data_IF_108855942404
#
_entry.id   IF_108855942404
#
_cell.length_a   1.000
_cell.length_b   1.000
_cell.length_c   1.000
_cell.angle_alpha   90.00
_cell.angle_beta   90.00
_cell.angle_gamma   90.00
#
_symmetry.space_group_name_H-M   'P 1'
#
loop_
_entity.id
_entity.type
_entity.pdbx_description
1 polymer ?
#
# COMPACT_ATOMS: atom_id res chain seq x y z
N UNK A 1 -9.40 2.25 9.40
CA UNK A 1 -8.18 3.15 8.66
C UNK A 1 -8.69 3.64 7.57
N UNK A 2 -8.21 4.74 7.23
CA UNK A 2 -8.29 5.72 6.24
C UNK A 2 -9.93 6.19 5.71
N UNK A 3 -10.22 6.97 6.40
CA UNK A 3 -12.41 7.58 6.33
C UNK A 3 -12.91 6.83 6.30
N UNK A 4 -12.74 5.64 7.22
CA UNK A 4 -14.01 4.61 7.71
C UNK A 4 -14.02 3.82 6.61
N UNK A 5 -13.32 3.19 5.56
CA UNK A 5 -13.61 2.62 4.43
C UNK A 5 -14.14 3.03 3.20
N UNK A 6 -13.85 4.82 3.05
CA UNK A 6 -14.21 5.44 2.25
C UNK A 6 -12.99 5.57 0.87
N UNK A 7 -11.90 5.07 1.30
CA UNK A 7 -11.19 5.36 0.35
C UNK A 7 -10.54 4.09 -1.10
N UNK A 8 -9.99 4.06 -1.47
CA UNK A 8 -9.55 2.72 -2.35
C UNK A 8 -7.52 2.51 -2.00
N UNK A 9 -8.00 1.59 -2.61
CA UNK A 9 -6.18 0.88 -3.13
C UNK A 9 -6.16 0.28 -4.46
N UNK A 10 -5.09 1.01 -4.83
CA UNK A 10 -4.23 0.77 -6.55
C UNK A 10 -3.75 -0.79 -6.71
N UNK A 11 -3.92 -1.25 -7.42
CA UNK A 11 -2.36 -2.68 -7.50
C UNK A 11 -2.16 -2.27 -9.16
N UNK A 12 -0.89 -3.08 -8.79
CA UNK A 12 0.08 -2.71 -9.83
C UNK A 12 0.95 -3.91 -9.67
N UNK A 13 1.44 -3.93 -11.06
CA UNK A 13 2.07 -5.03 -11.53
C UNK A 13 3.40 -5.19 -11.09
N UNK A 14 4.10 -6.06 -10.18
CA UNK A 14 5.27 -6.48 -9.46
C UNK A 14 6.85 -7.07 -10.58
N UNK A 15 7.44 -6.53 -10.64
CA UNK A 15 8.93 -7.09 -11.86
C UNK A 15 9.67 -6.61 -11.58
N UNK A 16 10.62 -7.36 -11.30
CA UNK A 16 12.18 -7.05 -10.78
C UNK A 16 12.87 -6.14 -11.96
N UNK A 17 12.17 -5.55 -12.80
CA UNK A 17 12.74 -4.21 -13.88
C UNK A 17 12.06 -3.01 -13.46
N UNK A 18 11.13 -3.01 -12.45
CA UNK A 18 10.40 -1.97 -11.72
C UNK A 18 10.34 -1.42 -10.22
N UNK A 19 9.92 -0.32 -10.03
CA UNK A 19 10.61 0.29 -8.38
C UNK A 19 9.89 -1.07 -7.53
N UNK A 20 8.68 -1.95 -7.65
CA UNK A 20 8.44 -2.80 -6.84
C UNK A 20 8.79 -3.76 -6.49
N UNK A 21 9.86 -3.99 -7.66
CA UNK A 21 10.83 -5.29 -7.43
C UNK A 21 12.19 -5.46 -7.11
N UNK A 22 12.61 -4.03 -6.82
CA UNK A 22 13.92 -3.18 -6.25
C UNK A 22 14.15 -3.35 -5.05
N UNK A 23 14.84 -4.50 -4.26
CA UNK A 23 14.99 -4.54 -2.93
C UNK A 23 15.48 -3.45 -2.08
N UNK A 24 15.99 -2.90 -2.87
CA UNK A 24 16.60 -1.53 -1.96
C UNK A 24 15.93 -0.32 -2.08
N UNK A 25 15.02 -0.80 -2.68
CA UNK A 25 13.83 0.26 -3.43
C UNK A 25 12.10 0.25 -1.83
N UNK A 26 11.90 -1.04 -2.28
CA UNK A 26 10.47 -1.33 -1.87
C UNK A 26 10.86 -2.52 -1.13
N UNK A 27 10.75 -2.60 0.02
CA UNK A 27 10.88 -3.48 1.21
C UNK A 27 10.35 -3.84 2.34
N UNK A 28 9.75 -5.10 2.68
CA UNK A 28 9.02 -5.90 3.73
C UNK A 28 9.15 -4.63 5.20
N UNK A 29 8.31 -4.46 5.24
CA UNK A 29 8.36 -4.08 7.03
C UNK A 29 8.52 -5.17 7.98
N UNK A 30 9.20 -4.91 8.54
CA UNK A 30 9.95 -5.40 9.70
C UNK A 30 9.30 -5.48 10.77
N UNK A 31 8.68 -6.16 11.71
CA UNK A 31 7.52 -6.71 12.50
C UNK A 31 8.53 -7.25 14.06
N UNK A 32 8.29 -6.27 15.34
CA UNK A 32 9.54 -6.25 16.67
C UNK A 32 8.29 -5.57 17.59
N UNK A 33 8.41 -6.40 18.82
CA UNK A 33 7.50 -6.43 20.06
C UNK A 33 7.70 -4.66 20.73
N UNK A 34 9.67 -4.69 20.64
CA UNK A 34 10.16 -3.37 21.01
C UNK A 34 10.74 -2.77 19.65
N UNK A 35 11.02 -1.02 20.50
CA UNK A 35 10.86 -0.14 19.68
C UNK A 35 12.33 -0.10 19.14
N UNK A 36 12.58 -0.28 17.79
CA UNK A 36 13.80 0.08 17.59
C UNK A 36 14.63 1.45 18.21
N UNK A 37 15.57 0.57 18.75
CA UNK A 37 16.85 1.84 19.27
C UNK A 37 17.81 2.10 18.08
N UNK A 38 17.94 3.28 18.41
CA UNK A 38 19.25 4.09 18.02
C UNK A 38 20.04 5.19 18.31
N UNK A 39 21.30 5.54 17.81
CA UNK A 39 21.77 6.58 18.60
C UNK A 39 21.06 7.94 17.16
N UNK A 40 21.27 9.16 17.85
CA UNK A 40 21.42 10.03 16.60
C UNK A 40 22.64 10.25 15.86
N UNK A 41 23.75 9.65 15.71
CA UNK A 41 24.75 9.54 15.00
C UNK A 41 24.54 8.67 13.92
N UNK A 42 23.49 7.35 14.33
CA UNK A 42 23.75 6.24 13.13
C UNK A 42 22.41 7.14 12.42
N UNK A 43 22.11 8.12 12.37
CA UNK A 43 20.74 8.58 11.67
C UNK A 43 21.46 8.79 10.22
N UNK A 44 22.90 9.41 10.54
CA UNK A 44 23.61 9.56 9.31
C UNK A 44 24.10 8.58 8.30
N UNK A 45 23.50 6.63 8.67
CA UNK A 45 24.16 5.62 8.20
C UNK A 45 22.31 5.98 7.34
N UNK A 46 22.32 5.67 6.19
CA UNK A 46 21.11 5.01 5.61
C UNK A 46 20.96 3.95 6.10
N UNK A 47 21.45 2.78 6.50
CA UNK A 47 21.11 1.42 6.69
C UNK A 47 20.23 1.59 8.31
N UNK A 48 20.42 2.58 8.80
CA UNK A 48 20.27 2.71 10.18
C UNK A 48 18.60 3.53 10.22
N UNK A 49 18.76 4.25 9.23
CA UNK A 49 17.17 5.20 8.81
C UNK A 49 16.19 3.78 7.91
N UNK A 50 16.40 3.07 7.10
CA UNK A 50 16.14 1.94 6.14
C UNK A 50 15.49 1.54 7.58
N UNK A 51 16.49 0.96 8.49
CA UNK A 51 15.70 0.04 9.74
C UNK A 51 14.73 0.97 10.42
N UNK A 52 14.28 1.78 10.90
CA UNK A 52 13.97 2.77 11.80
C UNK A 52 12.49 2.80 10.76
N UNK A 53 13.06 3.21 9.41
CA UNK A 53 11.30 3.59 8.33
C UNK A 53 10.84 2.32 8.39
N UNK A 54 11.29 0.93 8.27
CA UNK A 54 10.90 -0.02 7.47
C UNK A 54 10.92 -0.99 9.06
N UNK A 55 10.34 -0.52 10.48
CA UNK A 55 10.22 -1.14 11.35
C UNK A 55 8.64 -0.56 11.92
N UNK A 56 7.96 -1.87 12.45
CA UNK A 56 6.54 -1.84 13.18
C UNK A 56 5.95 -2.86 14.21
N UNK A 57 5.35 -2.23 14.80
CA UNK A 57 4.92 -3.30 15.84
C UNK A 57 4.29 -4.17 15.69
N UNK A 58 4.45 -5.30 16.38
CA UNK A 58 4.34 -6.73 15.27
C UNK A 58 2.57 -7.19 15.78
N UNK A 59 2.19 -6.35 16.71
CA UNK A 59 0.21 -6.66 16.18
C UNK A 59 -0.17 -6.08 15.15
N UNK A 60 0.52 -5.21 14.17
CA UNK A 60 -0.08 -5.09 12.60
C UNK A 60 1.22 -5.94 11.44
N UNK A 61 1.54 -6.95 12.16
CA UNK A 61 2.17 -7.91 11.35
C UNK A 61 0.85 -8.97 10.14
N UNK A 62 -0.61 -8.94 10.88
CA UNK A 62 -1.22 -8.77 10.00
C UNK A 62 -1.71 -8.04 8.70
N UNK A 63 -1.04 -7.00 8.45
CA UNK A 63 -1.06 -6.26 7.02
C UNK A 63 0.04 -6.17 6.54
N UNK A 64 0.72 -7.47 6.21
CA UNK A 64 1.71 -7.57 5.62
C UNK A 64 3.04 -6.39 4.54
N UNK A 65 2.80 -5.82 5.26
CA UNK A 65 3.15 -4.28 4.83
C UNK A 65 4.58 -4.14 4.18
N UNK A 66 4.54 -3.59 2.86
CA UNK A 66 5.63 -3.16 2.33
C UNK A 66 5.56 -1.73 1.77
N UNK A 67 7.25 -1.05 1.88
CA UNK A 67 6.96 0.34 1.95
C UNK A 67 8.20 0.21 0.80
N UNK A 68 8.11 1.63 0.18
CA UNK A 68 8.65 2.33 -1.00
C UNK A 68 9.34 3.26 -0.17
N UNK A 69 11.05 3.58 -0.17
CA UNK A 69 11.55 4.61 0.80
C UNK A 69 12.24 5.37 -0.87
N UNK A 70 12.13 6.75 -0.53
CA UNK A 70 12.87 7.63 -1.71
C UNK A 70 13.30 8.56 -0.59
N UNK A 71 14.65 8.89 -0.98
CA UNK A 71 15.83 10.02 -0.30
C UNK A 71 15.47 11.34 -0.26
N UNK A 72 14.14 11.61 -1.22
CA UNK A 72 13.65 12.92 -2.07
C UNK A 72 12.11 13.40 -1.61
N UNK A 73 11.86 14.23 -0.66
CA UNK A 73 10.49 14.40 -0.85
C UNK A 73 10.04 15.88 -1.17
N UNK A 74 8.91 15.82 -0.80
CA UNK A 74 7.95 17.24 -1.94
C UNK A 74 8.08 17.08 -3.38
N UNK A 75 7.71 15.98 -3.94
CA UNK A 75 8.62 15.95 -5.47
C UNK A 75 6.92 14.65 -5.81
N UNK A 76 6.39 14.94 -6.78
CA UNK A 76 5.38 13.91 -7.28
C UNK A 76 6.24 12.66 -7.86
N UNK A 77 5.84 11.16 -7.99
CA UNK A 77 6.57 10.38 -8.81
C UNK A 77 5.68 9.85 -9.52
N UNK A 78 6.14 9.24 -10.65
CA UNK A 78 5.19 8.33 -11.01
C UNK A 78 4.69 7.05 -10.68
N UNK A 79 3.94 6.34 -10.89
CA UNK A 79 3.33 4.94 -10.51
C UNK A 79 4.90 4.09 -10.58
N UNK A 80 4.95 3.18 -9.75
CA UNK A 80 6.00 2.33 -9.07
C UNK A 80 5.87 0.96 -10.10
N UNK A 81 5.21 1.11 -10.71
CA UNK A 81 5.10 -0.66 -12.03
C UNK A 81 3.22 -0.03 -12.93
N UNK A 82 2.72 -1.01 -13.76
CA UNK A 82 1.68 -0.54 -14.68
C UNK A 82 0.38 -1.35 -13.47
N UNK A 83 -0.38 0.08 -13.15
CA UNK A 83 -1.49 -0.09 -12.57
C UNK A 83 -2.19 -0.98 -13.46
N UNK A 84 -2.95 -1.90 -12.87
CA UNK A 84 -4.38 -3.54 -13.11
C UNK A 84 -5.15 -3.25 -12.68
N UNK A 85 -5.33 -3.22 -11.32
CA UNK A 85 -6.64 -2.40 -11.00
C UNK A 85 -6.82 -1.95 -9.50
N UNK A 86 -8.33 -1.58 -9.29
CA UNK A 86 -8.53 -0.65 -8.15
C UNK A 86 -9.65 -1.54 -7.14
N UNK A 87 -9.75 -1.65 -6.03
CA UNK A 87 -10.48 -1.94 -5.12
C UNK A 87 -10.66 -1.05 -4.38
N UNK A 88 -12.12 -1.16 -4.18
CA UNK A 88 -13.16 0.53 -3.62
C UNK A 88 -13.34 -0.57 -2.48
N UNK A 89 -13.13 0.85 -1.58
CA UNK A 89 -13.37 0.77 -0.09
C UNK A 89 -14.88 0.51 0.11
N UNK A 90 -15.09 -0.50 0.96
CA UNK A 90 -16.14 -0.65 1.76
C UNK A 90 -17.34 0.24 2.01
N UNK A 91 -16.75 1.42 2.51
CA UNK A 91 -17.75 2.61 2.43
C UNK A 91 -17.95 3.54 1.06
N UNK A 92 -16.74 3.15 0.25
CA UNK A 92 -16.88 4.28 -0.91
C UNK A 92 -18.13 4.25 -1.27
N UNK A 93 -18.60 6.11 -1.89
CA UNK A 93 -19.76 6.51 -2.56
C UNK A 93 -19.98 6.08 -3.66
N UNK A 94 -20.99 5.49 -4.30
CA UNK A 94 -21.31 5.57 -5.45
C UNK A 94 -20.58 6.37 -6.82
N UNK A 95 -21.23 7.44 -6.20
CA UNK A 95 -20.66 8.86 -6.88
C UNK A 95 -19.24 8.68 -7.21
N UNK A 96 -17.86 8.69 -6.22
CA UNK A 96 -16.87 8.26 -6.51
C UNK A 96 -16.47 7.14 -7.04
N UNK A 97 -16.90 5.61 -6.81
CA UNK A 97 -16.76 4.41 -7.73
C UNK A 97 -16.85 5.41 -8.96
N UNK A 98 -17.72 6.12 -9.62
CA UNK A 98 -18.40 6.15 -10.87
C UNK A 98 -17.30 7.27 -11.49
N UNK A 99 -16.94 8.19 -10.58
CA UNK A 99 -15.58 8.67 -11.26
C UNK A 99 -14.44 8.48 -11.60
N UNK A 100 -14.13 7.51 -10.39
CA UNK A 100 -12.78 6.60 -11.21
C UNK A 100 -13.23 5.69 -11.89
N UNK A 101 -13.83 5.14 -12.05
CA UNK A 101 -14.15 4.28 -13.21
C UNK A 101 -14.44 4.91 -14.90
N UNK A 102 -15.32 6.15 -14.13
CA UNK A 102 -14.79 6.76 -15.87
C UNK A 102 -13.34 7.50 -16.28
N UNK A 103 -12.42 8.23 -15.53
CA UNK A 103 -11.52 8.31 -15.45
C UNK A 103 -10.48 6.96 -16.04
N UNK A 104 -10.81 5.83 -15.22
CA UNK A 104 -9.33 4.97 -15.89
C UNK A 104 -10.33 3.86 -16.85
N UNK A 105 -11.24 3.62 -17.01
CA UNK A 105 -12.44 2.52 -17.91
C UNK A 105 -12.15 1.92 -18.15
N UNK A 106 -11.70 0.71 -19.19
CA UNK A 106 -11.64 -0.77 -19.17
C UNK A 106 -10.31 -1.07 -19.17
N UNK A 107 -9.01 -0.13 -18.92
CA UNK A 107 -7.24 -0.47 -18.72
C UNK A 107 -7.30 -0.79 -17.36
N UNK A 108 -8.45 -1.23 -16.39
CA UNK A 108 -7.86 -1.90 -15.20
C UNK A 108 -9.08 -2.95 -14.43
N UNK A 109 -8.70 -3.47 -13.89
CA UNK A 109 -9.94 -4.81 -13.36
C UNK A 109 -10.33 -3.78 -12.22
N UNK A 110 -11.46 -3.69 -12.09
CA UNK A 110 -11.94 -3.51 -10.98
C UNK A 110 -12.54 -4.55 -9.79
N UNK A 111 -12.81 -4.13 -8.45
CA UNK A 111 -12.83 -5.20 -7.45
C UNK A 111 -13.70 -4.46 -6.14
N UNK A 112 -14.65 -5.08 -5.70
CA UNK A 112 -15.88 -4.47 -4.43
C UNK A 112 -15.31 -5.01 -3.15
N UNK A 113 -15.29 -4.72 -2.38
CA UNK A 113 -14.95 -4.74 -0.65
C UNK A 113 -16.73 -4.74 0.24
N UNK A 114 -16.89 -6.37 0.67
CA UNK A 114 -17.88 -6.31 1.13
C UNK A 114 -17.33 -6.93 2.44
N UNK A 115 -17.92 -6.68 4.13
CA UNK A 115 -17.86 -7.07 5.29
C UNK A 115 -17.65 -8.91 5.42
N UNK A 116 -16.30 -9.61 5.53
CA UNK A 116 -16.87 -11.02 6.02
C UNK A 116 -18.07 -11.55 7.23
N UNK A 117 -18.89 -12.53 6.43
CA UNK A 117 -19.33 -12.98 7.33
C UNK A 117 -19.08 -14.24 8.39
N UNK A 118 -17.47 -14.49 8.51
CA UNK A 118 -17.21 -15.42 9.70
C UNK A 118 -15.64 -14.85 9.87
N UNK A 119 -15.50 -13.82 9.79
CA UNK A 119 -13.69 -12.91 10.28
C UNK A 119 -14.04 -11.44 10.16
N UNK A 120 -13.29 -11.05 11.15
CA UNK A 120 -13.08 -9.46 11.46
C UNK A 120 -12.18 -8.99 10.54
N UNK A 121 -12.36 -9.29 8.67
CA UNK A 121 -11.92 -8.99 7.24
C UNK A 121 -13.07 -8.55 6.50
N UNK A 122 -12.40 -7.71 5.56
CA UNK A 122 -13.12 -7.97 4.09
C UNK A 122 -12.77 -8.83 3.27
N UNK A 123 -14.01 -8.89 2.74
CA UNK A 123 -14.09 -10.36 1.21
C UNK A 123 -13.87 -9.13 -0.03
N UNK A 124 -13.15 -9.19 -0.32
CA UNK A 124 -12.68 -8.55 -2.10
C UNK A 124 -13.25 -9.84 -3.26
N UNK A 125 -13.82 -8.64 -3.84
CA UNK A 125 -14.48 -9.54 -4.91
C UNK A 125 -14.36 -8.52 -6.70
N UNK A 126 -13.73 -9.09 -7.57
CA UNK A 126 -13.88 -8.75 -8.98
C UNK A 126 -15.44 -8.41 -9.50
N UNK A 127 -15.51 -7.00 -9.98
CA UNK A 127 -16.84 -6.93 -10.87
C UNK A 127 -16.26 -6.33 -12.04
N UNK A 128 -17.37 -6.07 -12.81
CA UNK A 128 -17.42 -5.54 -14.08
C UNK A 128 -17.64 -3.92 -13.98
N UNK A 129 -16.92 -3.14 -14.76
CA UNK A 129 -16.89 -1.71 -14.90
C UNK A 129 -18.65 -1.46 -15.26
#
# INVERSE_FOLDING_TARGET
YGDEHRGLCLEFTRTDSNDLGKWDHCMPVLYCDELPSFQPLELEDSKSVTKVLTSKGRFWEYEQEWRILSYEGNKAFPFPGDLTGVVFGFAMPQDHRDQVTALLGDSVQYYDTSRSTRYYALDVTSITA
#
